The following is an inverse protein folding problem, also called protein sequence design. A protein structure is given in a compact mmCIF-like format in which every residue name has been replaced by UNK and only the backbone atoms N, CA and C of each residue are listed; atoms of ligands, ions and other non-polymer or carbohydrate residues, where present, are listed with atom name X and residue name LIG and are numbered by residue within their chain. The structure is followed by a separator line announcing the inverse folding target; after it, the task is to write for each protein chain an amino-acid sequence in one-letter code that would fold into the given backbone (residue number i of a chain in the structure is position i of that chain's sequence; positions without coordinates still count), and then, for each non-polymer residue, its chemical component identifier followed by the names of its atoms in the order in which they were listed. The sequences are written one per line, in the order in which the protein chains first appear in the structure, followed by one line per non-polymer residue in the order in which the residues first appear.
data_IF_234305921426
#
_entry.id   IF_234305921426
#
_cell.length_a   1.000
_cell.length_b   1.000
_cell.length_c   1.000
_cell.angle_alpha   90.00
_cell.angle_beta   90.00
_cell.angle_gamma   90.00
#
_symmetry.space_group_name_H-M   'P 1'
#
loop_
_entity.id
_entity.type
_entity.pdbx_description
1 polymer ?
#
# COMPACT_ATOMS: atom_id res chain seq x y z
N UNK A 1 28.53 -0.46 -0.56
CA UNK A 1 27.95 0.87 -0.49
C UNK A 1 28.91 1.60 -0.98
N UNK A 2 28.40 2.07 -2.62
CA UNK A 2 29.68 3.04 -3.16
C UNK A 2 29.04 4.65 -2.74
N UNK A 3 29.20 5.29 -1.80
CA UNK A 3 29.53 6.42 -1.67
C UNK A 3 28.63 7.10 -2.56
N UNK A 4 27.51 7.85 -2.22
CA UNK A 4 26.55 8.63 -3.56
C UNK A 4 27.55 10.11 -3.08
N UNK A 5 29.03 10.94 -3.41
CA UNK A 5 29.64 11.92 -3.07
C UNK A 5 28.22 12.51 -3.67
N UNK A 6 27.96 13.77 -3.49
CA UNK A 6 26.77 14.97 -4.11
C UNK A 6 25.16 14.58 -4.57
N UNK A 7 25.20 13.21 -4.39
CA UNK A 7 23.51 12.74 -4.96
C UNK A 7 22.59 12.18 -4.18
N UNK A 8 22.31 13.04 -2.93
CA UNK A 8 21.22 12.78 -2.00
C UNK A 8 20.18 12.65 -2.43
N UNK A 9 19.09 12.40 -1.33
CA UNK A 9 17.72 12.59 -2.26
C UNK A 9 17.33 14.04 -1.30
N UNK A 10 16.45 15.02 -1.76
CA UNK A 10 16.31 16.51 -1.81
C UNK A 10 15.28 16.57 -1.10
N UNK A 11 14.39 15.28 -0.92
CA UNK A 11 13.03 15.28 -0.18
C UNK A 11 12.55 13.87 0.23
N UNK A 12 12.00 13.73 1.64
CA UNK A 12 11.71 12.22 1.82
C UNK A 12 10.49 12.54 2.46
N UNK A 13 9.50 11.43 1.74
CA UNK A 13 7.83 11.71 1.92
C UNK A 13 8.12 10.40 2.99
N UNK A 14 7.20 10.11 4.53
CA UNK A 14 7.27 9.02 4.83
C UNK A 14 5.93 8.71 4.62
N UNK A 15 4.71 7.41 4.85
CA UNK A 15 3.87 7.42 4.51
C UNK A 15 3.21 6.09 5.43
N UNK A 16 2.70 6.07 6.74
CA UNK A 16 2.14 5.51 6.92
C UNK A 16 0.99 5.84 7.57
N UNK A 17 0.04 4.54 7.92
CA UNK A 17 -1.10 4.85 8.38
C UNK A 17 -1.63 3.96 9.72
N UNK A 18 -0.79 3.72 10.03
CA UNK A 18 -1.02 2.63 11.66
C UNK A 18 -1.41 3.33 12.92
N UNK A 19 -2.39 3.05 13.49
CA UNK A 19 -2.92 3.82 14.74
C UNK A 19 -1.49 3.82 15.74
N UNK A 20 -0.55 2.78 15.65
CA UNK A 20 0.48 2.62 16.76
C UNK A 20 1.89 3.40 16.30
N UNK A 21 1.80 4.33 15.31
CA UNK A 21 2.85 5.30 14.61
C UNK A 21 3.20 6.22 15.39
N UNK A 22 4.35 6.25 16.24
CA UNK A 22 4.60 7.84 16.56
C UNK A 22 4.86 9.12 15.50
N UNK A 23 4.61 10.08 15.94
CA UNK A 23 4.61 11.72 15.48
C UNK A 23 6.63 11.80 15.09
N UNK A 24 6.92 11.59 14.38
CA UNK A 24 8.58 11.82 13.77
C UNK A 24 8.42 13.24 13.25
N UNK A 25 9.18 14.48 14.31
CA UNK A 25 9.43 15.50 13.69
C UNK A 25 10.85 15.63 13.40
N UNK A 26 11.42 15.51 11.85
CA UNK A 26 12.91 15.47 11.35
C UNK A 26 13.01 16.90 10.75
N UNK A 27 13.61 17.70 11.61
CA UNK A 27 14.08 19.09 11.75
C UNK A 27 15.43 18.78 10.85
N UNK A 28 15.53 18.83 9.85
CA UNK A 28 17.18 19.04 8.81
C UNK A 28 17.03 19.77 7.97
N UNK A 29 18.30 20.35 8.24
CA UNK A 29 18.36 21.37 7.01
C UNK A 29 19.07 21.25 5.69
N UNK A 30 19.45 20.12 5.35
CA UNK A 30 19.57 19.56 4.10
C UNK A 30 18.12 18.87 3.46
N UNK A 31 17.73 18.57 4.20
CA UNK A 31 16.64 17.19 3.33
C UNK A 31 15.33 17.84 3.82
N UNK A 32 14.74 18.03 2.90
CA UNK A 32 13.05 18.13 3.37
C UNK A 32 12.24 17.14 3.83
N UNK A 33 11.60 16.76 5.25
CA UNK A 33 10.67 15.73 5.31
C UNK A 33 9.49 16.29 5.53
N UNK A 34 8.74 15.08 4.83
CA UNK A 34 6.95 15.16 4.63
C UNK A 34 6.36 13.96 5.54
N UNK A 35 5.00 13.99 6.27
CA UNK A 35 5.22 13.00 6.74
C UNK A 35 3.27 12.88 6.31
N UNK A 36 3.06 11.57 5.59
CA UNK A 36 1.25 11.16 5.24
C UNK A 36 0.54 10.20 6.15
N UNK A 37 -0.34 10.79 6.79
CA UNK A 37 -0.83 9.51 8.00
C UNK A 37 -1.25 10.00 8.92
N UNK A 38 -1.57 9.31 10.36
CA UNK A 38 -2.51 9.50 11.16
C UNK A 38 -2.03 9.84 12.37
N UNK A 39 -0.92 9.93 12.63
CA UNK A 39 -0.25 10.50 13.83
C UNK A 39 0.59 11.97 13.60
N UNK A 40 -0.19 12.87 15.04
CA UNK A 40 0.16 14.09 14.61
C UNK A 40 1.26 15.01 16.12
N UNK A 41 1.73 15.95 16.45
CA UNK A 41 2.34 15.84 18.11
C UNK A 41 1.31 15.90 18.96
N UNK A 42 0.03 15.95 18.24
CA UNK A 42 -1.19 15.72 19.46
C UNK A 42 -1.98 14.93 19.77
N UNK A 43 -1.43 13.70 19.49
CA UNK A 43 -2.43 12.50 18.74
C UNK A 43 -2.73 12.19 17.72
N UNK A 44 -3.68 11.58 16.97
CA UNK A 44 -4.37 10.99 15.85
C UNK A 44 -5.21 11.98 15.05
N UNK A 45 -4.83 12.16 13.69
CA UNK A 45 -5.65 13.03 13.06
C UNK A 45 -7.51 12.26 13.38
N UNK A 46 -8.47 13.26 13.53
CA UNK A 46 -9.76 12.80 12.97
C UNK A 46 -10.34 12.64 11.57
N UNK A 47 -11.33 12.49 11.08
CA UNK A 47 -11.90 12.26 10.23
C UNK A 47 -11.90 13.54 9.52
N UNK A 48 -12.45 14.78 10.44
CA UNK A 48 -12.25 16.01 9.62
C UNK A 48 -11.10 16.80 9.09
N UNK A 49 -9.81 16.45 10.45
CA UNK A 49 -8.73 16.96 10.06
C UNK A 49 -8.24 15.65 8.61
N UNK A 50 -7.95 14.98 8.31
CA UNK A 50 -8.09 13.55 7.15
C UNK A 50 -8.73 14.42 5.94
N UNK A 51 -10.02 15.03 6.43
CA UNK A 51 -10.87 15.51 4.65
C UNK A 51 -10.45 16.88 4.66
N UNK A 52 -10.09 17.55 5.18
CA UNK A 52 -9.49 18.71 5.19
C UNK A 52 -8.06 18.45 4.39
N UNK A 53 -7.51 17.96 5.16
CA UNK A 53 -5.79 17.61 3.98
C UNK A 53 -6.05 17.24 2.90
N UNK A 54 -7.08 16.01 2.42
CA UNK A 54 -7.03 15.93 1.55
C UNK A 54 -7.73 16.83 0.52
N UNK A 55 -8.73 17.85 0.67
CA UNK A 55 -9.51 18.45 -0.01
C UNK A 55 -8.57 20.04 -0.48
N UNK A 56 -7.41 20.09 0.52
CA UNK A 56 -6.38 21.32 0.81
C UNK A 56 -5.17 20.61 -0.39
N UNK A 57 -4.79 19.70 -0.12
CA UNK A 57 -3.72 18.78 -1.52
C UNK A 57 -4.52 18.69 -2.56
N UNK A 58 -5.88 18.31 -2.83
CA UNK A 58 -6.61 18.50 -4.09
C UNK A 58 -6.39 19.80 -4.93
N UNK A 59 -6.87 20.53 -3.79
CA UNK A 59 -6.93 22.17 -4.44
C UNK A 59 -6.00 22.47 -4.89
N UNK A 60 -5.04 22.32 -4.27
CA UNK A 60 -3.23 22.57 -4.56
C UNK A 60 -2.69 21.81 -6.06
N UNK A 61 -3.03 20.80 -6.07
CA UNK A 61 -3.00 20.15 -7.36
C UNK A 61 -3.72 19.82 -8.38
N UNK A 62 -5.32 20.80 -8.18
CA UNK A 62 -6.30 20.92 -9.46
C UNK A 62 -4.98 21.64 -10.45
N UNK A 63 -4.48 21.89 -10.32
CA UNK A 63 -3.24 23.46 -10.89
C UNK A 63 -2.11 23.05 -12.23
N UNK A 64 -2.18 23.06 -13.11
CA UNK A 64 -0.87 23.05 -13.70
C UNK A 64 -0.63 22.38 -14.14
N UNK A 65 0.97 21.35 -14.10
CA UNK A 65 1.29 20.10 -14.40
C UNK A 65 0.82 18.99 -13.12
N UNK A 66 0.80 19.58 -12.30
CA UNK A 66 0.16 18.45 -11.30
C UNK A 66 -1.16 18.11 -11.63
N UNK A 67 -2.55 18.46 -11.94
CA UNK A 67 -3.54 18.52 -12.62
C UNK A 67 -3.27 17.33 -13.70
N UNK A 68 -2.72 17.58 -14.24
CA UNK A 68 -2.28 16.00 -15.89
C UNK A 68 -2.26 15.22 -14.76
N UNK A 69 -1.25 15.32 -13.86
CA UNK A 69 -0.52 14.11 -13.33
C UNK A 69 -1.75 13.11 -12.40
N UNK A 70 -2.14 14.39 -11.83
CA UNK A 70 -3.02 13.83 -11.27
C UNK A 70 -4.96 13.03 -12.16
N UNK A 71 -4.82 13.58 -13.02
CA UNK A 71 -5.83 12.56 -13.81
C UNK A 71 -5.14 11.59 -14.18
N UNK A 72 -3.89 11.27 -14.81
CA UNK A 72 -3.07 10.14 -14.85
C UNK A 72 -3.13 9.31 -14.09
N UNK A 73 -3.04 9.34 -13.13
CA UNK A 73 -2.80 8.69 -11.71
C UNK A 73 -4.72 8.26 -11.25
N UNK A 74 -5.76 8.97 -11.42
CA UNK A 74 -6.94 8.55 -11.04
C UNK A 74 -7.37 7.70 -12.46
N UNK A 75 -7.32 7.50 -13.43
CA UNK A 75 -6.96 6.60 -15.00
C UNK A 75 -6.43 5.36 -14.30
N UNK A 76 -5.82 5.04 -14.20
CA UNK A 76 -4.83 3.69 -12.79
C UNK A 76 -6.14 3.13 -12.16
N UNK A 77 -6.22 4.11 -10.95
CA UNK A 77 -7.39 4.07 -10.19
C UNK A 77 -8.75 3.28 -10.74
N UNK A 78 -9.12 4.21 -11.77
CA UNK A 78 -10.53 3.39 -12.23
C UNK A 78 -10.17 2.23 -12.99
N UNK A 79 -9.14 1.78 -12.80
CA UNK A 79 -8.90 0.03 -12.94
C UNK A 79 -9.97 -0.49 -12.85
N UNK A 80 -9.65 0.04 -11.31
CA UNK A 80 -10.97 -0.59 -9.95
C UNK A 80 -12.43 -0.29 -9.94
N UNK A 81 -13.71 -1.30 -10.30
CA UNK A 81 -14.30 -0.73 -10.80
C UNK A 81 -15.40 0.14 -9.90
N UNK A 82 -14.57 0.26 -8.56
CA UNK A 82 -15.38 1.12 -7.10
C UNK A 82 -14.73 2.10 -7.44
N UNK A 83 -13.75 2.57 -8.22
CA UNK A 83 -13.28 4.27 -8.39
C UNK A 83 -14.15 4.49 -9.37
N UNK A 84 -14.50 3.85 -10.58
CA UNK A 84 -15.42 4.51 -11.30
C UNK A 84 -16.20 5.58 -11.16
N UNK A 85 -16.94 4.75 -9.84
CA UNK A 85 -18.47 5.34 -9.51
C UNK A 85 -18.39 6.21 -8.70
N UNK A 86 -17.36 6.46 -8.07
CA UNK A 86 -16.83 7.84 -7.57
C UNK A 86 -16.68 9.28 -7.79
N UNK A 87 -16.66 9.11 -9.42
CA UNK A 87 -15.91 10.60 -10.54
C UNK A 87 -15.50 11.44 -9.77
N UNK A 88 -14.34 10.97 -9.30
CA UNK A 88 -13.08 11.77 -8.54
C UNK A 88 -12.48 12.88 -9.44
N UNK A 89 -12.67 12.69 -10.52
CA UNK A 89 -11.93 13.40 -11.67
C UNK A 89 -12.94 14.72 -11.69
N UNK A 90 -14.25 14.73 -11.72
CA UNK A 90 -14.97 15.71 -11.64
C UNK A 90 -14.57 17.06 -10.02
N UNK A 91 -14.11 15.61 -8.83
CA UNK A 91 -14.51 16.87 -8.07
C UNK A 91 -12.73 17.72 -8.03
N UNK A 92 -11.77 17.50 -9.07
CA UNK A 92 -10.71 18.50 -9.68
C UNK A 92 -11.52 20.04 -10.18
N UNK A 93 -12.04 18.90 -11.26
CA UNK A 93 -12.77 20.16 -12.26
C UNK A 93 -13.69 21.34 -11.62
N UNK A 94 -14.61 21.23 -10.78
CA UNK A 94 -15.10 22.02 -9.64
C UNK A 94 -14.06 22.94 -9.35
N UNK A 95 -12.93 23.19 -9.00
CA UNK A 95 -11.99 23.69 -8.87
C UNK A 95 -11.97 25.37 -10.18
N UNK A 96 -12.09 24.74 -11.05
CA UNK A 96 -11.87 25.53 -12.55
C UNK A 96 -13.29 26.20 -12.53
N UNK A 97 -14.51 25.67 -12.54
CA UNK A 97 -15.47 26.27 -12.44
C UNK A 97 -15.74 27.10 -12.18
N UNK A 98 -15.68 27.57 -10.36
CA UNK A 98 -15.38 28.24 -9.58
C UNK A 98 -14.36 29.50 -10.41
N UNK A 99 -13.49 29.23 -11.15
CA UNK A 99 -12.32 30.13 -11.65
C UNK A 99 -12.66 31.12 -13.14
N UNK A 100 -13.28 29.84 -13.55
CA UNK A 100 -14.05 30.13 -14.88
C UNK A 100 -15.59 30.84 -15.05
N UNK A 101 -15.91 31.27 -13.87
CA UNK A 101 -16.91 32.09 -13.61
C UNK A 101 -16.47 33.56 -13.18
N UNK A 102 -14.84 33.76 -13.37
CA UNK A 102 -14.34 35.00 -13.01
C UNK A 102 -14.07 35.38 -14.71
N UNK A 103 -13.98 36.90 -15.22
CA UNK A 103 -13.77 37.32 -16.25
C UNK A 103 -12.14 36.79 -16.24
N UNK A 104 -12.24 36.56 -17.67
CA UNK A 104 -11.62 35.88 -18.50
C UNK A 104 -9.87 36.92 -18.75
N UNK A 105 -10.04 37.43 -17.87
CA UNK A 105 -8.52 37.92 -17.89
C UNK A 105 -8.09 38.06 -16.92
N UNK A 106 -8.41 36.95 -15.64
CA UNK A 106 -8.40 36.75 -14.19
C UNK A 106 -7.52 34.72 -14.63
N UNK A 107 -6.49 34.68 -14.64
CA UNK A 107 -5.93 33.66 -13.95
C UNK A 107 -5.57 33.34 -12.76
N UNK A 108 -5.71 31.87 -12.25
CA UNK A 108 -5.38 31.63 -10.68
C UNK A 108 -4.41 32.53 -10.12
N UNK A 109 -2.94 32.76 -10.66
CA UNK A 109 -1.97 32.90 -10.61
C UNK A 109 -2.02 34.93 -10.62
N UNK A 110 -2.85 35.64 -11.06
CA UNK A 110 -3.31 36.80 -11.00
C UNK A 110 -4.40 37.19 -9.88
N UNK A 111 -4.60 36.26 -9.14
CA UNK A 111 -5.71 36.72 -8.14
C UNK A 111 -4.77 36.90 -6.79
N UNK A 112 -5.32 38.20 -6.12
CA UNK A 112 -5.16 38.83 -4.67
C UNK A 112 -5.23 37.19 -3.67
N UNK A 113 -4.47 37.50 -2.72
CA UNK A 113 -4.04 36.62 -1.84
C UNK A 113 -5.53 35.68 -1.02
N UNK A 114 -6.50 37.07 -0.70
CA UNK A 114 -7.15 37.18 0.37
C UNK A 114 -8.31 36.54 -0.92
N UNK A 115 -8.47 36.40 -2.22
CA UNK A 115 -9.63 35.76 -3.09
C UNK A 115 -8.77 34.39 -2.89
N UNK A 116 -7.76 33.84 -3.03
CA UNK A 116 -7.44 32.56 -3.43
C UNK A 116 -7.77 31.85 -1.96
N UNK A 117 -7.41 32.45 -1.01
CA UNK A 117 -8.06 32.09 0.27
C UNK A 117 -9.53 31.67 0.22
N UNK A 118 -10.25 32.73 0.08
CA UNK A 118 -11.86 32.28 -0.08
C UNK A 118 -12.20 30.91 -0.97
N UNK A 119 -11.51 31.15 -2.21
CA UNK A 119 -11.86 30.24 -3.38
C UNK A 119 -11.21 28.65 -2.48
N UNK A 120 -10.24 28.13 -1.84
CA UNK A 120 -9.69 27.77 -1.55
C UNK A 120 -10.33 27.36 -0.10
N UNK A 121 -11.15 27.76 0.80
CA UNK A 121 -12.00 27.83 1.80
C UNK A 121 -13.66 27.17 1.12
N UNK A 122 -14.04 28.05 -0.06
CA UNK A 122 -15.45 27.11 -0.11
C UNK A 122 -15.41 25.68 -1.13
N UNK A 123 -13.65 25.84 -2.15
CA UNK A 123 -13.84 23.93 -2.51
C UNK A 123 -13.71 23.48 -1.24
N UNK A 124 -12.49 23.61 -0.05
CA UNK A 124 -12.72 22.73 0.91
C UNK A 124 -14.03 22.17 1.45
N UNK A 125 -14.86 23.03 1.94
CA UNK A 125 -16.49 22.83 2.48
C UNK A 125 -17.19 22.03 1.43
N UNK A 126 -17.01 22.11 0.08
CA UNK A 126 -17.30 21.25 -1.13
C UNK A 126 -17.15 20.03 -1.20
N UNK A 127 -16.03 19.93 -0.71
CA UNK A 127 -14.91 18.15 -0.78
C UNK A 127 -14.97 17.99 0.55
N UNK A 128 -15.08 17.96 1.43
CA UNK A 128 -15.29 17.30 2.81
C UNK A 128 -16.50 16.55 2.85
N UNK A 129 -17.33 16.76 2.47
CA UNK A 129 -18.83 16.09 3.04
C UNK A 129 -18.70 14.90 2.18
N UNK A 130 -17.79 15.25 0.57
CA UNK A 130 -17.84 13.94 -0.06
C UNK A 130 -17.25 12.90 -0.10
N UNK A 131 -16.13 13.15 0.76
CA UNK A 131 -14.30 12.74 1.05
C UNK A 131 -15.30 11.41 2.39
N UNK A 132 -16.32 12.03 3.27
CA UNK A 132 -16.70 11.71 4.32
C UNK A 132 -17.22 10.39 3.89
N UNK A 133 -17.71 10.18 2.90
CA UNK A 133 -19.25 9.14 2.47
C UNK A 133 -17.96 8.08 2.14
N UNK A 134 -16.92 8.08 1.40
CA UNK A 134 -15.85 6.98 1.38
C UNK A 134 -16.13 5.76 1.69
N UNK A 135 -15.32 4.92 1.75
CA UNK A 135 -15.08 3.84 2.30
C UNK A 135 -13.76 3.97 2.59
N UNK A 136 -13.38 3.23 3.95
CA UNK A 136 -12.21 3.63 4.75
C UNK A 136 -11.03 3.41 3.66
N UNK A 137 -10.86 2.25 2.73
CA UNK A 137 -9.72 2.09 1.65
C UNK A 137 -9.89 3.21 0.69
N UNK A 138 -10.95 3.81 0.15
CA UNK A 138 -11.20 4.42 -1.23
C UNK A 138 -10.09 5.97 -0.03
N UNK A 139 -11.15 6.28 1.76
CA UNK A 139 -10.25 7.27 1.81
C UNK A 139 -8.76 7.21 2.08
N UNK A 140 -7.92 6.26 2.44
CA UNK A 140 -6.48 6.71 2.44
C UNK A 140 -6.15 6.45 1.32
N UNK A 141 -6.69 5.71 0.67
CA UNK A 141 -5.66 5.48 -1.30
C UNK A 141 -5.55 7.03 -1.78
N UNK A 142 -6.67 7.75 -1.63
CA UNK A 142 -6.88 9.17 -2.07
C UNK A 142 -6.34 10.14 -1.57
N UNK A 143 -5.85 10.09 -0.33
CA UNK A 143 -5.53 10.51 0.57
C UNK A 143 -3.80 10.64 0.61
N UNK A 144 -3.20 9.67 0.53
CA UNK A 144 -2.07 8.99 0.06
C UNK A 144 -1.45 9.61 -1.29
N UNK A 145 -2.23 9.44 -2.66
CA UNK A 145 -2.29 9.31 -3.70
C UNK A 145 -2.55 11.19 -3.97
N UNK A 146 -2.68 12.02 -3.37
CA UNK A 146 -3.23 13.25 -3.70
C UNK A 146 -2.15 14.43 -3.25
N UNK A 147 -1.84 13.48 -1.81
CA UNK A 147 -0.49 13.91 -0.68
C UNK A 147 0.78 13.52 -1.52
N UNK A 148 0.83 12.39 -1.96
CA UNK A 148 2.15 12.14 -2.70
C UNK A 148 2.03 13.22 -4.19
N UNK A 149 1.37 13.04 -5.00
CA UNK A 149 1.74 14.23 -6.09
C UNK A 149 1.75 15.44 -5.81
N UNK A 150 1.22 16.22 -4.37
CA UNK A 150 1.19 17.65 -4.22
C UNK A 150 3.10 17.52 -3.67
N UNK A 151 3.68 16.77 -2.82
CA UNK A 151 4.67 16.45 -2.16
C UNK A 151 5.91 15.88 -3.23
N UNK A 152 5.63 14.49 -3.90
CA UNK A 152 6.92 14.04 -4.47
C UNK A 152 7.58 14.94 -5.42
N UNK A 153 8.33 15.62 -5.79
CA UNK A 153 9.38 16.14 -6.22
C UNK A 153 10.31 15.50 -7.14
N UNK A 154 11.37 15.95 -7.97
CA UNK A 154 12.46 15.34 -8.56
C UNK A 154 13.35 14.77 -7.57
N UNK A 155 13.83 13.33 -7.44
CA UNK A 155 15.03 13.13 -6.24
C UNK A 155 13.95 12.72 -4.66
N UNK A 156 12.73 12.56 -4.87
CA UNK A 156 12.42 12.31 -3.30
C UNK A 156 12.42 11.24 -3.02
N UNK A 157 12.76 10.58 -1.91
CA UNK A 157 12.79 8.73 -1.71
C UNK A 157 10.98 8.73 -0.86
N UNK A 158 10.24 7.88 -0.77
CA UNK A 158 8.74 7.71 -0.37
C UNK A 158 9.21 6.32 -0.24
N UNK A 159 8.80 6.07 1.18
CA UNK A 159 9.18 5.41 2.69
C UNK A 159 7.72 5.10 2.96
N UNK A 160 7.19 4.07 2.18
CA UNK A 160 5.71 3.52 3.01
C UNK A 160 5.75 2.37 3.65
N UNK A 161 5.02 2.36 4.79
CA UNK A 161 4.92 0.86 5.73
C UNK A 161 3.63 0.52 5.84
N UNK A 162 3.37 -0.68 5.46
CA UNK A 162 2.26 -1.37 5.75
C UNK A 162 1.29 -0.91 4.74
N UNK A 163 1.59 -0.44 3.67
CA UNK A 163 0.05 0.27 3.04
C UNK A 163 -0.85 -0.68 2.42
N UNK A 164 -0.94 -1.56 3.30
CA UNK A 164 -1.71 -3.31 2.98
C UNK A 164 -2.91 -2.57 4.06
N UNK A 165 -2.64 -1.73 4.74
CA UNK A 165 -3.36 -1.69 5.76
C UNK A 165 -4.87 -1.47 6.09
N UNK A 166 -6.27 -1.92 5.77
CA UNK A 166 -7.31 -0.92 5.89
C UNK A 166 -7.90 -1.22 4.16
N UNK A 167 -7.01 -2.47 3.07
CA UNK A 167 -6.86 -1.99 1.97
C UNK A 167 -7.44 -3.68 1.57
N UNK A 168 -8.36 -4.07 0.65
CA UNK A 168 -8.49 -4.95 -0.09
C UNK A 168 -7.07 -5.14 -1.35
N UNK A 169 -7.42 -6.55 -1.06
CA UNK A 169 -6.24 -6.79 -2.34
C UNK A 169 -6.38 -5.89 -3.88
N UNK A 170 -7.42 -5.68 -4.73
CA UNK A 170 -7.55 -4.76 -5.68
C UNK A 170 -7.37 -3.76 -5.74
N UNK A 171 -7.83 -3.15 -3.87
CA UNK A 171 -7.08 -1.84 -4.48
C UNK A 171 -5.68 -1.55 -3.50
N UNK A 172 -5.28 -2.26 -3.48
CA UNK A 172 -3.58 -2.54 -3.06
C UNK A 172 -2.86 -2.52 -4.17
N UNK A 173 -2.93 -3.22 -5.44
CA UNK A 173 -3.01 -3.40 -6.85
C UNK A 173 -2.81 -2.30 -7.67
N UNK A 174 -3.83 -1.63 -7.54
CA UNK A 174 -4.17 -0.23 -8.03
C UNK A 174 -3.34 0.96 -7.61
N UNK A 175 -3.27 0.80 -6.12
CA UNK A 175 -2.36 1.37 -5.17
C UNK A 175 -0.92 1.65 -5.70
N UNK A 176 -0.40 0.34 -5.67
CA UNK A 176 1.24 -0.18 -5.68
C UNK A 176 1.17 0.59 -7.66
N UNK A 177 0.55 0.03 -8.75
CA UNK A 177 0.88 0.47 -9.76
C UNK A 177 0.64 2.18 -10.01
N UNK A 178 -0.12 2.89 -9.37
CA UNK A 178 -0.19 4.64 -9.16
C UNK A 178 0.50 4.58 -8.62
N UNK A 179 1.59 4.14 -7.71
CA UNK A 179 2.52 4.95 -6.58
C UNK A 179 4.03 4.60 -7.89
N UNK A 180 4.20 3.43 -8.60
CA UNK A 180 5.20 3.71 -10.10
C UNK A 180 5.01 3.99 -10.64
N UNK A 181 3.67 4.58 -11.48
CA UNK A 181 3.58 5.80 -12.34
C UNK A 181 3.85 6.91 -12.00
N UNK A 182 3.55 7.22 -10.92
CA UNK A 182 3.76 8.55 -10.28
C UNK A 182 5.31 8.76 -10.10
N UNK A 183 6.25 8.03 -9.44
CA UNK A 183 7.65 7.74 -9.19
C UNK A 183 8.58 7.77 -10.03
N UNK A 184 7.82 7.37 -11.18
CA UNK A 184 8.81 7.08 -12.43
C UNK A 184 8.61 8.44 -13.36
N UNK A 185 7.43 8.88 -13.30
CA UNK A 185 7.07 10.15 -14.12
C UNK A 185 8.08 11.49 -13.06
N UNK A 186 8.54 11.22 -11.84
CA UNK A 186 9.28 12.45 -11.12
C UNK A 186 10.64 12.13 -10.63
N UNK A 187 10.70 10.55 -11.44
CA UNK A 187 12.07 10.44 -11.39
C UNK A 187 12.60 9.77 -9.60
N UNK A 188 11.64 10.12 -8.65
CA UNK A 188 11.48 9.35 -7.56
C UNK A 188 11.76 7.65 -7.31
N UNK A 189 12.39 7.65 -5.60
CA UNK A 189 12.36 6.53 -5.58
C UNK A 189 11.46 5.97 -4.62
N UNK A 190 10.70 4.40 -4.35
CA UNK A 190 9.81 4.00 -3.37
C UNK A 190 10.94 3.04 -2.56
N UNK A 191 10.41 2.85 -1.43
CA UNK A 191 10.67 1.77 -0.76
C UNK A 191 9.20 1.20 0.01
N UNK A 192 9.07 0.58 0.24
CA UNK A 192 7.59 -0.24 0.76
C UNK A 192 8.11 -1.39 1.63
N UNK A 193 8.55 -1.17 3.36
CA UNK A 193 7.48 -1.87 4.35
C UNK A 193 6.30 -3.04 4.24
N UNK A 194 6.34 -4.14 3.82
CA UNK A 194 5.34 -4.58 3.59
C UNK A 194 4.82 -6.34 4.22
N UNK A 195 4.06 -7.03 4.30
CA UNK A 195 3.83 -7.91 4.63
C UNK A 195 2.90 -9.01 3.78
N UNK A 196 2.62 -8.11 2.71
CA UNK A 196 1.63 -8.78 1.64
C UNK A 196 1.98 -9.43 0.57
N UNK A 197 1.80 -10.76 -0.02
CA UNK A 197 1.95 -10.96 -0.99
C UNK A 197 1.19 -10.58 -2.38
N UNK A 198 0.12 -9.54 -2.01
CA UNK A 198 -0.54 -8.95 -3.17
C UNK A 198 0.63 -7.54 -3.34
N UNK A 199 1.41 -7.00 -2.64
CA UNK A 199 2.09 -6.36 -3.38
C UNK A 199 3.81 -6.69 -3.95
N UNK A 200 4.33 -7.82 -3.60
CA UNK A 200 5.23 -8.29 -3.94
C UNK A 200 4.85 -8.87 -5.57
N UNK A 201 3.87 -9.35 -5.42
CA UNK A 201 3.27 -9.82 -7.17
C UNK A 201 3.05 -8.80 -8.20
N UNK A 202 3.07 -7.25 -7.59
CA UNK A 202 3.26 -6.39 -8.69
C UNK A 202 4.12 -5.60 -8.87
N UNK A 203 5.60 -6.42 -8.14
CA UNK A 203 6.74 -5.79 -8.55
C UNK A 203 7.89 -6.49 -8.88
N UNK A 204 8.72 -6.67 -10.08
CA UNK A 204 10.04 -7.71 -10.48
C UNK A 204 10.31 -8.36 -9.16
N UNK A 205 11.24 -9.37 -8.96
CA UNK A 205 12.16 -9.76 -7.70
C UNK A 205 13.14 -8.95 -7.50
N UNK A 206 13.99 -8.13 -8.62
CA UNK A 206 15.00 -7.43 -8.40
C UNK A 206 14.65 -6.37 -7.44
N UNK A 207 13.40 -6.11 -7.28
CA UNK A 207 12.80 -4.98 -6.52
C UNK A 207 12.61 -5.52 -5.16
N UNK A 208 12.51 -6.88 -5.09
CA UNK A 208 12.33 -7.49 -3.62
C UNK A 208 13.24 -7.66 -2.58
N UNK A 209 13.00 -7.79 -1.59
CA UNK A 209 14.41 -7.83 -0.59
C UNK A 209 13.09 -8.89 0.70
N UNK A 210 13.46 -10.19 0.51
CA UNK A 210 13.18 -10.58 1.81
C UNK A 210 13.93 -10.45 3.29
N UNK A 211 13.20 -10.14 4.32
CA UNK A 211 14.02 -9.69 5.42
C UNK A 211 13.54 -11.01 6.80
N UNK A 212 14.82 -11.58 6.94
CA UNK A 212 14.29 -12.60 7.99
C UNK A 212 15.14 -12.06 9.46
N UNK A 213 14.13 -12.10 10.49
CA UNK A 213 15.16 -12.24 11.65
C UNK A 213 15.41 -13.37 12.50
N UNK A 214 17.03 -13.72 12.78
CA UNK A 214 17.00 -15.09 13.55
C UNK A 214 17.81 -14.43 14.68
N UNK A 215 17.21 -14.91 15.78
CA UNK A 215 17.76 -14.25 17.18
C UNK A 215 18.02 -12.69 16.73
N UNK A 216 19.03 -12.41 16.99
CA UNK A 216 19.90 -10.85 17.00
C UNK A 216 20.00 -10.55 15.47
N UNK A 217 20.08 -11.66 14.95
CA UNK A 217 20.98 -11.18 13.03
C UNK A 217 19.61 -10.93 12.41
N UNK A 218 19.89 -9.99 11.50
CA UNK A 218 19.03 -9.98 10.17
C UNK A 218 19.42 -10.19 9.01
N UNK A 219 18.96 -10.92 8.37
CA UNK A 219 19.30 -11.71 7.14
C UNK A 219 18.35 -10.90 6.18
N UNK A 220 19.30 -10.68 5.35
CA UNK A 220 18.26 -9.86 3.66
C UNK A 220 18.71 -10.51 2.34
N UNK A 221 17.94 -11.36 1.85
CA UNK A 221 18.14 -11.96 0.07
C UNK A 221 16.93 -11.93 -0.72
N UNK A 222 17.28 -12.14 -1.64
CA UNK A 222 16.24 -12.25 -2.80
C UNK A 222 15.54 -13.45 -3.07
N UNK A 223 14.73 -12.97 -3.59
CA UNK A 223 13.40 -14.41 -3.92
C UNK A 223 14.04 -15.31 -4.71
N UNK A 224 13.96 -16.36 -4.55
CA UNK A 224 14.87 -17.26 -5.67
C UNK A 224 14.17 -17.22 -7.33
N UNK A 225 12.32 -16.63 -7.31
CA UNK A 225 11.67 -17.22 -8.21
C UNK A 225 11.42 -15.51 -8.58
N UNK A 226 10.52 -15.41 -10.12
CA UNK A 226 10.20 -13.84 -10.50
C UNK A 226 8.85 -14.12 -9.45
N UNK A 227 9.07 -12.59 -8.93
CA UNK A 227 7.01 -12.60 -8.09
C UNK A 227 6.56 -11.51 -9.13
N UNK A 228 6.83 -10.75 -9.85
CA UNK A 228 6.26 -10.07 -11.04
C UNK A 228 4.68 -10.91 -11.61
N UNK A 229 3.36 -11.03 -11.20
CA UNK A 229 2.45 -11.85 -11.52
C UNK A 229 2.24 -12.90 -11.38
N UNK A 230 2.84 -13.24 -10.31
CA UNK A 230 3.34 -14.71 -9.75
C UNK A 230 2.25 -15.42 -9.06
N UNK A 231 1.55 -16.74 -8.86
CA UNK A 231 0.56 -17.02 -8.06
C UNK A 231 0.51 -16.52 -6.54
N UNK A 232 -0.50 -16.16 -5.67
CA UNK A 232 -0.21 -15.76 -4.39
C UNK A 232 0.01 -16.54 -3.51
N UNK A 233 -0.30 -17.63 -3.78
CA UNK A 233 -0.18 -18.81 -2.09
C UNK A 233 1.68 -19.79 -2.72
N UNK A 234 1.91 -19.30 -4.42
CA UNK A 234 3.61 -19.70 -4.32
C UNK A 234 4.02 -18.20 -3.72
N UNK A 235 3.72 -17.04 -3.68
CA UNK A 235 4.78 -16.20 -3.20
C UNK A 235 4.66 -16.03 -1.34
N UNK A 236 3.59 -16.77 -0.96
CA UNK A 236 3.11 -16.93 0.37
C UNK A 236 4.27 -17.95 0.95
N UNK A 237 4.28 -19.08 0.03
CA UNK A 237 5.46 -19.87 0.46
C UNK A 237 6.73 -19.80 0.55
N UNK A 238 6.74 -18.87 -0.73
CA UNK A 238 8.11 -18.83 -0.70
C UNK A 238 9.24 -17.28 0.04
N UNK A 239 8.24 -16.24 0.62
CA UNK A 239 8.21 -15.46 1.37
C UNK A 239 8.34 -15.57 2.37
N UNK A 240 7.04 -16.16 3.22
CA UNK A 240 6.45 -16.87 4.30
C UNK A 240 6.88 -17.50 4.90
N UNK A 241 7.29 -18.80 3.72
CA UNK A 241 7.36 -19.86 4.27
C UNK A 241 7.43 -21.06 5.78
N UNK A 242 8.62 -20.09 6.55
CA UNK A 242 8.84 -21.00 7.48
C UNK A 242 7.32 -20.83 8.67
N UNK A 243 7.03 -19.25 8.84
CA UNK A 243 5.80 -19.34 9.39
C UNK A 243 4.50 -19.91 9.33
N UNK A 244 4.20 -19.93 7.94
CA UNK A 244 2.87 -20.62 7.37
C UNK A 244 2.97 -22.49 8.16
N UNK A 245 4.32 -22.56 7.59
CA UNK A 245 4.00 -24.20 8.11
C UNK A 245 4.17 -24.47 9.19
N UNK A 246 4.74 -23.52 10.36
CA UNK A 246 4.59 -24.11 11.55
C UNK A 246 3.37 -23.09 12.69
N UNK A 247 1.96 -22.94 11.82
CA UNK A 247 0.63 -22.59 12.29
C UNK A 247 -0.39 -22.84 11.98
N UNK A 248 -0.87 -22.80 12.85
CA UNK A 248 -2.50 -22.59 12.38
C UNK A 248 -3.43 -24.06 11.81
N UNK A 249 -3.54 -24.20 10.67
CA UNK A 249 -4.04 -25.88 9.92
C UNK A 249 -3.04 -26.67 10.00
N UNK A 250 -1.52 -26.44 9.55
CA UNK A 250 -0.83 -26.90 9.57
C UNK A 250 -0.61 -28.19 10.72
N UNK A 251 -0.51 -27.51 11.93
CA UNK A 251 -0.39 -28.02 13.03
C UNK A 251 -1.51 -28.88 13.12
N UNK A 252 -2.48 -28.44 13.17
CA UNK A 252 -3.40 -29.52 13.03
C UNK A 252 -3.82 -30.31 11.98
N UNK A 253 -3.50 -30.32 10.76
CA UNK A 253 -3.19 -31.49 10.02
C UNK A 253 -1.92 -32.30 10.94
N UNK A 254 -0.76 -32.02 10.69
CA UNK A 254 0.26 -32.41 11.78
C UNK A 254 -0.12 -33.45 12.70
N UNK A 255 -0.53 -32.51 13.89
CA UNK A 255 -1.07 -33.46 14.90
C UNK A 255 -2.42 -34.62 14.60
N UNK A 256 -3.32 -34.80 13.03
CA UNK A 256 -3.91 -35.65 12.98
C UNK A 256 -3.44 -36.77 12.16
N UNK A 257 -2.13 -36.71 11.42
CA UNK A 257 -1.12 -37.71 11.40
C UNK A 257 -1.14 -38.52 12.31
N UNK A 258 -0.32 -37.80 13.01
CA UNK A 258 0.09 -38.64 14.82
C UNK A 258 -0.65 -39.37 15.23
N UNK A 259 -1.75 -39.09 15.03
CA UNK A 259 -3.07 -39.78 15.63
C UNK A 259 -3.54 -41.05 15.17
N UNK A 260 -3.48 -40.84 13.67
CA UNK A 260 -4.55 -41.50 12.94
C UNK A 260 -3.54 -42.49 11.65
N UNK A 261 -3.64 -43.27 12.07
CA UNK A 261 -2.97 -44.45 10.75
C UNK A 261 -3.65 -44.51 9.92
N UNK A 262 -4.50 -43.82 8.99
CA UNK A 262 -4.98 -43.36 7.82
C UNK A 262 -5.64 -42.20 7.03
N UNK A 263 -5.52 -41.96 5.89
CA UNK A 263 -6.05 -40.81 5.27
C UNK A 263 -7.26 -40.62 5.83
N UNK A 264 -8.07 -42.04 5.47
CA UNK A 264 -9.66 -41.46 6.11
C UNK A 264 -10.14 -41.37 7.36
N UNK A 265 -9.43 -42.23 8.29
CA UNK A 265 -9.66 -41.78 9.77
C UNK A 265 -9.54 -40.22 9.99
N UNK A 266 -8.21 -39.66 9.65
CA UNK A 266 -7.74 -38.42 9.31
C UNK A 266 -8.79 -37.33 8.81
N UNK A 267 -9.23 -37.23 7.81
CA UNK A 267 -10.54 -36.85 7.16
C UNK A 267 -11.55 -36.74 7.76
N UNK A 268 -12.08 -37.98 8.63
CA UNK A 268 -12.92 -38.15 9.38
C UNK A 268 -13.20 -37.09 10.31
N UNK A 269 -11.97 -37.42 11.27
CA UNK A 269 -11.64 -36.01 12.32
C UNK A 269 -12.08 -34.70 11.90
N UNK A 270 -11.76 -34.51 10.71
CA UNK A 270 -12.17 -33.03 9.97
C UNK A 270 -13.40 -33.02 9.52
N UNK A 271 -14.06 -33.72 9.86
CA UNK A 271 -15.98 -34.01 9.53
C UNK A 271 -15.46 -33.86 7.63
N UNK A 272 -15.11 -34.09 7.10
CA UNK A 272 -14.62 -33.82 5.41
C UNK A 272 -14.53 -32.83 5.17
N UNK A 273 -14.10 -31.68 6.41
CA UNK A 273 -14.13 -29.89 6.03
C UNK A 273 -13.04 -29.59 5.47
N UNK A 274 -11.80 -29.86 5.63
CA UNK A 274 -10.71 -29.93 4.13
C UNK A 274 -10.75 -29.09 3.11
N UNK A 275 -9.69 -28.02 2.92
CA UNK A 275 -9.79 -27.38 1.66
C UNK A 275 -8.54 -28.50 0.33
N UNK A 276 -8.64 -28.00 -0.59
CA UNK A 276 -7.45 -29.11 -1.14
C UNK A 276 -6.49 -29.09 -0.84
N UNK A 277 -5.47 -27.61 -0.58
CA UNK A 277 -4.38 -27.63 -0.27
C UNK A 277 -4.08 -28.35 1.03
N UNK A 278 -5.33 -28.22 2.01
CA UNK A 278 -4.88 -29.09 3.41
C UNK A 278 -5.18 -30.49 2.76
N UNK A 279 -6.17 -30.93 1.97
CA UNK A 279 -5.88 -32.68 1.82
C UNK A 279 -4.85 -32.60 1.55
N UNK A 280 -4.22 -32.20 0.49
CA UNK A 280 -2.68 -32.42 -0.08
C UNK A 280 -1.82 -32.86 0.67
N UNK A 281 -1.42 -31.68 1.49
CA UNK A 281 -0.18 -31.77 2.69
C UNK A 281 -0.52 -32.66 3.38
N UNK A 282 -2.00 -33.39 4.10
CA UNK A 282 -2.76 -34.43 4.83
C UNK A 282 -2.05 -35.52 3.77
N UNK A 283 -2.17 -35.47 2.37
CA UNK A 283 -1.91 -36.63 1.79
C UNK A 283 -0.55 -37.05 1.78
N UNK A 284 0.42 -36.07 1.77
CA UNK A 284 2.15 -36.15 1.67
C UNK A 284 2.57 -36.22 3.19
N UNK A 285 2.21 -35.57 4.25
CA UNK A 285 2.05 -36.02 5.61
C UNK A 285 2.17 -37.78 5.81
N UNK A 286 0.98 -37.61 5.27
CA UNK A 286 0.58 -39.56 5.69
C UNK A 286 1.63 -41.06 4.92
N UNK A 287 1.93 -40.13 3.28
CA UNK A 287 2.74 -40.82 2.55
C UNK A 287 3.90 -41.33 3.38
N UNK A 288 4.89 -39.68 3.86
CA UNK A 288 6.01 -40.10 4.18
C UNK A 288 5.89 -40.84 5.63
N UNK A 289 5.03 -40.56 6.36
CA UNK A 289 4.77 -41.47 7.26
C UNK A 289 5.06 -42.64 7.23
N UNK A 290 4.14 -43.37 6.40
CA UNK A 290 4.10 -45.02 5.81
C UNK A 290 5.76 -44.88 5.75
N UNK A 291 6.41 -44.29 4.83
CA UNK A 291 7.59 -44.82 4.44
C UNK A 291 8.42 -44.91 5.73
N UNK A 292 8.31 -44.22 6.29
CA UNK A 292 9.44 -44.39 7.76
C UNK A 292 9.17 -45.00 8.44
N UNK A 293 7.86 -45.91 8.53
CA UNK A 293 7.46 -47.02 9.38
C UNK A 293 7.66 -47.93 8.54
N UNK A 294 7.83 -47.76 7.30
CA UNK A 294 8.63 -49.41 6.73
C UNK A 294 9.76 -49.28 6.37
N UNK A 295 10.47 -48.09 6.16
CA UNK A 295 12.32 -48.15 6.66
C UNK A 295 12.56 -48.64 8.09
N UNK A 296 11.73 -48.81 8.81
CA UNK A 296 12.07 -49.11 10.33
C UNK A 296 11.80 -50.74 10.69
N UNK A 297 11.10 -51.36 10.01
CA UNK A 297 10.91 -52.48 9.74
C UNK A 297 11.47 -53.48 9.36
N UNK A 298 12.38 -52.86 7.95
CA UNK A 298 13.87 -53.60 7.74
C UNK A 298 14.69 -53.21 8.40
#
# INVERSE_FOLDING_TARGET
FQTWEGKGFANIVYVSFSAFDGFFDIEDDIVQYSYIGLATKNGIKNIDMLAKDFAGSLFEISKGNKKKLWKQIIDILESDNTFINLNIKKWSEECEDNVNQLPSECSMESLGADRKRLLKESFIEKIIPRFKTLSSGHKVILLIIVRLIELVEEKTLVIIDEPEEHLHPPLVSALIRALSSLLTYRNGVGVIATHSPVIVQEVPKDCVWILRRVGEELIAERPEIETFGENLGVLTSEIFGYEVTNSGFHTMIQNSVEKYSSFKRAMKYFHGKLGNEGKAILRSLMYEKEQLEEEVDD
#
